data_IF_633496784540
#
_entry.id   IF_633496784540
#
_cell.length_a   1.000
_cell.length_b   1.000
_cell.length_c   1.000
_cell.angle_alpha   90.00
_cell.angle_beta   90.00
_cell.angle_gamma   90.00
#
_symmetry.space_group_name_H-M   'P 1'
#
loop_
_entity.id
_entity.type
_entity.pdbx_description
1 polymer ?
#
# COMPACT_ATOMS: atom_id res chain seq x y z
N UNK A 1 -17.10 -19.79 -11.34
CA UNK A 1 -18.44 -18.77 -11.19
C UNK A 1 -19.28 -18.32 -12.67
N UNK A 2 -18.55 -17.94 -13.54
CA UNK A 2 -19.58 -17.99 -15.28
C UNK A 2 -20.01 -19.11 -15.75
N UNK A 3 -19.31 -20.09 -15.45
CA UNK A 3 -19.87 -21.38 -16.23
C UNK A 3 -21.06 -22.45 -15.13
N UNK A 4 -21.31 -21.80 -14.29
CA UNK A 4 -22.18 -22.08 -12.99
C UNK A 4 -23.43 -21.66 -13.32
N UNK A 5 -23.53 -20.26 -13.61
CA UNK A 5 -24.40 -19.36 -13.62
C UNK A 5 -24.96 -19.39 -15.68
N UNK A 6 -24.16 -19.59 -16.69
CA UNK A 6 -24.54 -19.97 -17.76
C UNK A 6 -25.05 -21.42 -17.67
N UNK A 7 -24.98 -22.51 -16.88
CA UNK A 7 -25.74 -23.41 -16.75
C UNK A 7 -27.31 -23.37 -16.09
N UNK A 8 -27.20 -22.52 -15.07
CA UNK A 8 -28.32 -22.21 -14.30
C UNK A 8 -29.50 -21.19 -15.65
N UNK A 9 -28.75 -20.86 -16.67
CA UNK A 9 -29.59 -19.65 -17.13
C UNK A 9 -30.07 -20.59 -18.22
N UNK A 10 -29.59 -21.64 -18.67
CA UNK A 10 -29.79 -22.35 -19.81
C UNK A 10 -31.03 -23.35 -18.78
N UNK A 11 -30.59 -23.84 -17.62
CA UNK A 11 -31.90 -24.65 -17.25
C UNK A 11 -33.00 -23.75 -17.27
N UNK A 12 -33.02 -22.50 -16.38
CA UNK A 12 -34.39 -21.46 -16.45
C UNK A 12 -34.63 -21.44 -17.70
N UNK A 13 -34.48 -21.18 -18.92
CA UNK A 13 -35.17 -20.63 -20.03
C UNK A 13 -35.40 -22.43 -20.68
N UNK A 14 -34.54 -23.68 -20.51
CA UNK A 14 -35.82 -24.69 -20.47
C UNK A 14 -36.62 -25.13 -19.92
N UNK A 15 -36.93 -24.56 -18.58
CA UNK A 15 -37.97 -24.83 -17.95
C UNK A 15 -39.26 -23.86 -17.68
N UNK A 16 -39.15 -23.13 -19.09
CA UNK A 16 -40.50 -21.92 -19.33
C UNK A 16 -39.86 -20.43 -17.40
N UNK A 17 -38.90 -20.29 -17.85
CA UNK A 17 -38.88 -19.42 -16.25
C UNK A 17 -39.67 -18.31 -16.34
N UNK A 18 -40.18 -17.63 -15.51
CA UNK A 18 -40.95 -16.68 -15.46
C UNK A 18 -40.69 -15.38 -16.17
N UNK A 19 -41.61 -14.44 -17.00
CA UNK A 19 -40.66 -13.34 -17.96
C UNK A 19 -40.02 -12.15 -17.03
N UNK A 20 -40.52 -12.35 -15.08
CA UNK A 20 -39.63 -11.67 -14.41
C UNK A 20 -38.62 -11.74 -14.36
N UNK A 21 -38.47 -13.35 -13.90
CA UNK A 21 -37.15 -13.79 -13.86
C UNK A 21 -36.15 -13.73 -15.12
N UNK A 22 -36.67 -14.21 -16.14
CA UNK A 22 -35.76 -13.51 -17.09
C UNK A 22 -35.24 -12.69 -17.56
N UNK A 23 -36.42 -11.02 -17.47
CA UNK A 23 -35.98 -10.25 -17.42
C UNK A 23 -34.72 -9.97 -16.21
N UNK A 24 -34.97 -10.39 -14.63
CA UNK A 24 -34.03 -10.10 -13.90
C UNK A 24 -32.50 -11.12 -14.38
N UNK A 25 -32.42 -11.90 -15.26
CA UNK A 25 -31.42 -12.99 -15.12
C UNK A 25 -31.00 -12.89 -16.53
N UNK A 26 -30.31 -11.68 -16.77
CA UNK A 26 -30.30 -12.11 -18.40
C UNK A 26 -28.96 -12.82 -18.63
N UNK A 27 -28.65 -13.09 -19.81
CA UNK A 27 -27.40 -14.18 -20.51
C UNK A 27 -25.93 -13.01 -20.26
N UNK A 28 -25.12 -13.93 -19.66
CA UNK A 28 -23.90 -13.30 -19.13
C UNK A 28 -22.70 -13.19 -21.07
N UNK A 29 -22.95 -12.06 -21.17
CA UNK A 29 -21.62 -12.38 -22.37
C UNK A 29 -20.42 -11.59 -21.98
N UNK A 30 -19.35 -12.29 -22.71
CA UNK A 30 -17.90 -11.70 -22.66
C UNK A 30 -17.71 -10.47 -22.70
N UNK A 31 -18.60 -9.49 -23.11
CA UNK A 31 -18.58 -7.96 -23.27
C UNK A 31 -19.08 -7.59 -21.86
N UNK A 32 -19.42 -8.11 -21.18
CA UNK A 32 -20.03 -7.64 -19.60
C UNK A 32 -18.82 -8.48 -18.61
N UNK A 33 -18.14 -8.95 -19.27
CA UNK A 33 -16.83 -9.96 -18.01
C UNK A 33 -15.80 -8.76 -18.34
N UNK A 34 -15.82 -8.18 -19.65
CA UNK A 34 -14.57 -6.83 -20.06
C UNK A 34 -14.27 -5.51 -18.72
N UNK A 35 -14.14 -5.91 -17.56
CA UNK A 35 -13.60 -5.15 -16.33
C UNK A 35 -13.00 -3.69 -17.22
N UNK A 36 -13.83 -3.25 -17.83
CA UNK A 36 -13.23 -1.49 -17.65
C UNK A 36 -13.40 -1.44 -16.83
N UNK A 37 -11.94 -1.14 -17.02
CA UNK A 37 -11.06 -0.08 -15.32
C UNK A 37 -11.71 1.30 -15.54
N UNK A 38 -12.85 1.15 -15.69
CA UNK A 38 -13.47 3.20 -14.93
C UNK A 38 -13.87 1.97 -13.58
N UNK A 39 -12.77 2.74 -12.78
CA UNK A 39 -12.68 3.11 -11.47
C UNK A 39 -14.38 3.33 -11.34
N UNK A 40 -15.10 3.00 -10.48
CA UNK A 40 -16.23 3.45 -9.77
C UNK A 40 -15.92 4.89 -9.43
N UNK A 41 -15.43 5.72 -9.46
CA UNK A 41 -15.26 6.77 -9.07
C UNK A 41 -16.72 7.18 -9.34
N UNK A 42 -17.58 7.53 -8.12
CA UNK A 42 -18.89 8.38 -8.25
C UNK A 42 -18.62 9.93 -8.83
N UNK A 43 -17.61 10.14 -8.23
CA UNK A 43 -16.92 12.10 -8.79
C UNK A 43 -16.62 12.31 -10.28
N UNK A 44 -16.31 10.81 -10.62
CA UNK A 44 -16.52 11.52 -12.67
C UNK A 44 -17.34 12.07 -13.11
N UNK A 45 -17.29 13.28 -13.22
CA UNK A 45 -18.56 13.61 -14.27
C UNK A 45 -19.00 13.45 -15.72
N UNK A 46 -20.13 12.63 -15.96
CA UNK A 46 -20.71 11.74 -17.84
C UNK A 46 -20.08 10.38 -17.38
N UNK A 47 -20.22 9.53 -16.39
CA UNK A 47 -19.74 7.99 -16.58
C UNK A 47 -21.14 7.81 -15.84
N UNK A 48 -22.38 8.40 -15.92
CA UNK A 48 -23.40 8.18 -15.34
C UNK A 48 -24.55 7.32 -16.52
N UNK A 49 -23.89 7.44 -17.96
CA UNK A 49 -24.43 6.42 -18.75
C UNK A 49 -23.38 5.31 -19.40
N UNK A 50 -22.21 5.13 -19.24
CA UNK A 50 -21.98 3.90 -19.24
C UNK A 50 -22.70 2.83 -18.60
N UNK A 51 -23.51 2.12 -20.10
CA UNK A 51 -24.55 1.02 -18.97
C UNK A 51 -23.15 -0.24 -18.75
N UNK A 52 -23.51 -0.19 -17.53
CA UNK A 52 -22.66 -1.35 -16.54
C UNK A 52 -23.19 -2.34 -16.69
N UNK A 53 -22.59 -3.51 -16.97
CA UNK A 53 -23.48 -4.77 -17.27
C UNK A 53 -24.90 -4.86 -16.39
N UNK A 54 -26.25 -5.62 -16.45
CA UNK A 54 -27.29 -5.71 -15.91
C UNK A 54 -27.17 -6.49 -14.34
N UNK A 55 -26.33 -7.46 -14.46
CA UNK A 55 -25.93 -7.58 -12.99
C UNK A 55 -25.85 -7.10 -11.90
N UNK A 56 -24.72 -5.78 -12.28
CA UNK A 56 -24.59 -4.93 -11.22
C UNK A 56 -25.42 -4.24 -10.96
N UNK A 57 -26.52 -3.98 -11.55
CA UNK A 57 -28.14 -3.38 -11.52
C UNK A 57 -29.23 -4.03 -10.90
N UNK A 58 -28.48 -5.62 -10.78
CA UNK A 58 -30.04 -6.34 -10.39
C UNK A 58 -30.66 -6.52 -9.34
N UNK A 59 -29.74 -5.60 -8.02
CA UNK A 59 -30.16 -5.67 -6.85
C UNK A 59 -29.95 -3.89 -6.35
N UNK A 60 -30.53 -3.23 -7.48
CA UNK A 60 -30.34 -1.57 -6.82
C UNK A 60 -31.49 -1.59 -6.15
N UNK A 61 -32.53 -2.54 -6.37
CA UNK A 61 -33.59 -2.33 -5.96
C UNK A 61 -34.33 -2.56 -4.55
N UNK A 62 -33.25 -3.44 -4.45
CA UNK A 62 -33.23 -4.64 -3.02
C UNK A 62 -32.55 -3.67 -1.98
N UNK A 63 -33.38 -2.97 -1.36
CA UNK A 63 -32.56 -1.89 -0.04
C UNK A 63 -31.00 -1.31 -0.56
N UNK A 64 -31.07 -0.51 -1.70
CA UNK A 64 -30.41 0.49 -2.29
C UNK A 64 -29.36 1.09 -0.77
N UNK A 65 -29.92 1.12 0.30
CA UNK A 65 -29.49 2.40 1.20
C UNK A 65 -28.60 0.96 1.92
N UNK A 66 -28.94 -0.41 2.38
CA UNK A 66 -27.97 -1.41 2.94
C UNK A 66 -26.70 -1.64 2.28
N UNK A 67 -26.89 -2.00 0.76
CA UNK A 67 -25.76 -2.17 -0.03
C UNK A 67 -25.26 -1.10 0.19
N UNK A 68 -25.27 -0.03 -0.23
CA UNK A 68 -24.62 1.42 -0.43
C UNK A 68 -24.06 1.23 0.96
N UNK A 69 -24.53 1.46 1.85
CA UNK A 69 -23.78 1.87 3.61
C UNK A 69 -23.04 0.96 3.23
N UNK A 70 -22.96 -0.50 3.17
CA UNK A 70 -22.14 -1.65 3.43
C UNK A 70 -20.91 -1.16 2.35
N UNK A 71 -20.73 -0.68 1.25
CA UNK A 71 -19.68 -0.55 0.22
C UNK A 71 -19.09 0.94 0.68
N UNK A 72 -19.98 1.86 1.69
CA UNK A 72 -19.25 2.87 1.88
C UNK A 72 -17.81 2.96 3.34
N UNK A 73 -18.91 1.62 4.08
CA UNK A 73 -18.19 1.20 4.93
C UNK A 73 -16.75 0.45 4.81
N UNK A 74 -17.07 -0.26 3.60
CA UNK A 74 -15.70 -1.06 3.66
C UNK A 74 -14.67 -0.10 2.49
N UNK A 75 -15.15 1.06 2.12
CA UNK A 75 -14.28 2.25 1.53
C UNK A 75 -13.66 2.84 2.55
N UNK A 76 -14.54 3.43 3.98
CA UNK A 76 -13.89 4.15 4.73
C UNK A 76 -12.73 3.14 5.39
N UNK A 77 -13.03 1.66 5.89
CA UNK A 77 -12.50 0.91 6.87
C UNK A 77 -10.89 0.89 5.79
N UNK A 78 -10.86 0.45 4.57
CA UNK A 78 -9.66 0.62 3.63
C UNK A 78 -9.02 2.29 4.07
N UNK A 79 -9.64 3.33 3.41
CA UNK A 79 -8.81 4.73 4.11
C UNK A 79 -8.17 4.84 4.89
N UNK A 80 -9.48 4.51 6.38
CA UNK A 80 -8.92 4.60 7.76
C UNK A 80 -7.76 3.68 7.72
N UNK A 81 -7.19 2.12 7.69
CA UNK A 81 -6.26 1.40 7.79
C UNK A 81 -5.29 1.97 6.67
N UNK A 82 -5.81 2.43 5.90
CA UNK A 82 -4.19 3.12 4.90
C UNK A 82 -3.76 4.47 5.72
N UNK A 83 -4.50 4.61 6.28
CA UNK A 83 -3.82 6.36 7.30
C UNK A 83 -3.20 5.96 8.56
N UNK A 84 -3.78 4.60 9.05
CA UNK A 84 -3.51 4.19 10.31
C UNK A 84 -1.93 3.46 9.87
N UNK A 85 -1.85 2.82 9.13
CA UNK A 85 -0.59 2.08 8.55
C UNK A 85 0.31 3.57 7.71
N UNK A 86 0.26 4.62 7.08
CA UNK A 86 1.41 5.37 7.10
C UNK A 86 1.71 6.21 8.01
N UNK A 87 0.66 5.85 9.04
CA UNK A 87 1.16 7.31 10.56
C UNK A 87 1.65 5.89 11.16
N UNK A 88 2.14 4.69 11.36
CA UNK A 88 2.34 3.59 11.90
C UNK A 88 3.94 3.63 11.11
N UNK A 89 4.08 3.89 9.79
CA UNK A 89 5.38 3.57 9.14
C UNK A 89 6.17 5.05 9.30
N UNK A 90 5.44 6.37 9.30
CA UNK A 90 6.26 7.38 10.31
C UNK A 90 6.86 7.21 11.19
N UNK A 91 6.21 7.22 12.35
CA UNK A 91 6.74 6.51 13.54
C UNK A 91 7.72 5.83 13.67
N UNK A 92 7.96 4.47 12.87
CA UNK A 92 9.04 3.68 12.63
C UNK A 92 9.81 4.10 12.24
N UNK A 93 9.98 4.38 10.97
CA UNK A 93 10.69 5.26 10.27
C UNK A 93 11.78 6.34 10.93
N UNK A 94 10.86 7.26 12.03
CA UNK A 94 11.80 7.96 12.87
C UNK A 94 12.09 7.35 13.79
N UNK A 95 11.86 6.13 14.32
CA UNK A 95 12.81 5.45 15.33
C UNK A 95 14.16 4.47 14.39
N UNK A 96 13.77 4.02 13.12
CA UNK A 96 15.05 3.43 11.99
C UNK A 96 16.20 4.59 12.10
N UNK A 97 15.79 5.79 11.72
CA UNK A 97 16.34 7.57 10.85
C UNK A 97 17.54 7.15 12.86
N UNK A 98 16.56 6.89 13.71
CA UNK A 98 17.42 7.24 15.13
C UNK A 98 18.45 5.95 15.18
N UNK A 99 18.27 4.78 15.00
CA UNK A 99 19.22 3.78 15.00
C UNK A 99 20.23 3.78 14.16
N UNK A 100 20.16 4.20 12.65
CA UNK A 100 20.83 4.81 12.05
C UNK A 100 22.15 5.57 12.45
N UNK A 101 21.98 6.92 12.88
CA UNK A 101 22.62 7.58 13.93
C UNK A 101 23.28 7.07 14.94
N UNK A 102 23.02 6.54 15.55
CA UNK A 102 23.43 5.78 16.74
C UNK A 102 24.36 4.54 16.32
N UNK A 103 24.21 4.13 15.29
CA UNK A 103 25.22 2.54 14.55
C UNK A 103 25.95 3.43 14.03
N UNK A 104 26.23 4.94 13.51
CA UNK A 104 27.15 4.92 12.65
C UNK A 104 27.88 5.32 13.94
N UNK A 105 27.14 6.34 15.43
CA UNK A 105 28.32 6.76 15.74
C UNK A 105 28.90 5.85 16.87
N UNK A 106 28.08 4.59 16.69
CA UNK A 106 29.22 3.77 17.48
C UNK A 106 30.10 3.45 17.02
N UNK A 107 30.24 3.07 15.75
CA UNK A 107 31.01 2.67 14.69
C UNK A 107 32.39 3.81 14.48
N UNK A 108 31.78 4.97 14.46
CA UNK A 108 33.05 5.95 14.63
C UNK A 108 33.90 5.99 15.69
N UNK A 109 33.24 5.87 17.03
CA UNK A 109 33.43 5.88 18.25
C UNK A 109 34.64 4.15 18.41
N UNK A 110 34.32 3.41 17.95
CA UNK A 110 34.77 2.32 18.02
C UNK A 110 35.98 2.08 17.22
N UNK A 111 36.36 2.89 16.10
CA UNK A 111 37.56 3.04 15.60
C UNK A 111 38.19 4.15 15.93
N UNK A 112 37.43 5.48 16.88
CA UNK A 112 38.71 5.94 17.63
C UNK A 112 39.30 4.86 18.44
N UNK A 113 38.49 3.86 19.37
CA UNK A 113 39.38 3.02 20.56
C UNK A 113 40.46 2.32 19.60
N UNK A 114 40.24 2.04 18.79
CA UNK A 114 41.58 1.28 18.00
C UNK A 114 42.55 2.36 17.63
N UNK A 115 42.13 3.41 17.18
CA UNK A 115 43.08 4.24 17.03
C UNK A 115 43.97 4.48 17.90
N UNK A 116 43.92 4.72 19.26
CA UNK A 116 44.39 5.12 20.44
C UNK A 116 44.99 4.09 20.84
N UNK A 117 44.15 2.18 20.63
CA UNK A 117 45.59 1.23 21.30
C UNK A 117 46.18 1.12 19.87
N UNK A 118 46.68 1.53 18.73
CA UNK A 118 47.47 1.12 17.76
C UNK A 118 48.17 2.55 18.49
N UNK A 119 48.00 3.58 18.79
CA UNK A 119 49.18 4.87 18.60
C UNK A 119 49.47 4.24 20.07
N UNK A 120 49.26 3.69 21.29
CA UNK A 120 49.62 3.27 22.08
C UNK A 120 50.79 2.40 22.02
N UNK A 121 50.71 1.76 21.14
CA UNK A 121 51.42 0.03 20.56
C UNK A 121 52.80 0.67 19.40
N UNK A 122 52.12 1.93 19.06
CA UNK A 122 53.36 2.88 18.20
C UNK A 122 53.11 2.10 17.01
N UNK A 123 52.06 1.18 16.44
CA UNK A 123 51.84 0.85 14.91
C UNK A 123 51.06 2.07 14.36
N UNK A 124 52.21 2.66 13.35
CA UNK A 124 51.01 3.92 12.72
C UNK A 124 50.68 3.65 11.86
N UNK A 125 50.97 2.76 11.25
CA UNK A 125 49.66 1.94 10.02
C UNK A 125 48.27 1.99 10.32
N UNK A 126 48.34 1.19 11.59
CA UNK A 126 47.06 0.70 12.41
C UNK A 126 46.41 1.76 12.42
N UNK A 127 47.32 3.02 13.20
CA UNK A 127 46.67 3.74 13.70
C UNK A 127 46.24 5.09 12.58
N UNK A 128 46.53 4.89 11.60
CA UNK A 128 46.52 5.91 10.08
C UNK A 128 45.32 4.93 9.54
N UNK A 129 44.93 3.42 9.56
CA UNK A 129 43.95 3.59 9.04
C UNK A 129 42.84 3.39 9.80
N UNK A 130 42.59 2.76 11.00
CA UNK A 130 41.55 3.20 12.07
C UNK A 130 41.06 4.60 12.12
N UNK A 131 42.20 5.72 11.70
CA UNK A 131 41.49 6.95 11.67
C UNK A 131 40.54 7.44 10.39
N UNK A 132 41.17 6.59 9.66
CA UNK A 132 40.26 7.03 8.34
C UNK A 132 39.20 6.33 8.29
N UNK A 133 38.55 5.06 9.09
CA UNK A 133 37.56 4.70 9.28
C UNK A 133 36.90 5.57 9.90
N UNK A 134 37.39 5.95 11.33
CA UNK A 134 36.65 6.35 12.41
C UNK A 134 36.13 7.98 11.50
N UNK A 135 36.89 8.73 10.60
CA UNK A 135 36.29 9.73 9.90
C UNK A 135 35.30 9.26 8.80
N UNK A 136 35.36 8.18 7.92
CA UNK A 136 34.44 7.64 6.88
C UNK A 136 32.78 7.31 7.64
N UNK A 137 33.32 7.18 9.27
CA UNK A 137 31.89 6.22 9.70
C UNK A 137 31.47 7.76 10.27
N UNK A 138 32.12 8.95 10.63
CA UNK A 138 32.17 10.26 11.16
C UNK A 138 31.03 11.15 9.94
N UNK A 139 31.42 11.00 8.85
CA UNK A 139 30.46 11.52 7.46
C UNK A 139 29.44 10.93 7.22
N UNK A 140 29.33 9.59 7.48
CA UNK A 140 28.09 8.81 7.39
C UNK A 140 26.85 9.29 8.44
N UNK A 141 27.31 9.98 9.84
CA UNK A 141 26.54 10.29 10.79
C UNK A 141 26.13 11.53 10.59
N UNK A 142 27.05 12.35 9.65
CA UNK A 142 26.66 13.48 9.74
C UNK A 142 25.57 14.16 8.49
N UNK A 143 25.67 12.90 7.19
CA UNK A 143 24.69 13.00 6.37
C UNK A 143 23.59 12.17 6.79
N UNK A 144 23.21 11.19 8.02
CA UNK A 144 22.23 11.11 8.18
C UNK A 144 21.63 11.44 9.29
N UNK A 145 22.17 12.30 9.85
CA UNK A 145 21.47 13.45 10.80
C UNK A 145 21.00 14.63 10.16
N UNK A 146 21.62 15.01 8.58
CA UNK A 146 21.01 16.23 8.20
C UNK A 146 20.26 15.55 7.51
N UNK A 147 19.87 14.75 7.15
CA UNK A 147 18.88 13.81 6.24
C UNK A 147 17.55 14.03 7.45
N UNK A 148 17.86 13.70 8.57
CA UNK A 148 16.45 13.39 9.83
C UNK A 148 15.85 14.75 9.96
N UNK A 149 17.50 15.87 9.98
CA UNK A 149 16.87 17.40 10.38
C UNK A 149 15.92 17.82 9.02
N UNK A 150 15.97 17.54 8.07
CA UNK A 150 15.33 17.66 6.92
C UNK A 150 13.90 17.12 6.58
N UNK A 151 13.82 15.50 7.08
CA UNK A 151 13.01 15.31 7.21
C UNK A 151 11.60 15.42 8.49
N UNK A 152 12.38 16.44 9.67
CA UNK A 152 11.19 17.35 10.62
C UNK A 152 10.92 18.11 10.08
N UNK A 153 11.57 19.02 9.30
CA UNK A 153 11.05 20.11 8.77
C UNK A 153 10.24 19.60 7.34
N UNK A 154 9.82 19.28 6.41
CA UNK A 154 8.74 18.78 5.63
C UNK A 154 7.78 18.41 6.32
#
# INVERSE_FOLDING_TARGET
HTAIYHLCCKVMITLSGTPVLLQQYQELKQEHLQSKTIEIDPSVPGTRGENLPWFWTMNADLKAGKWMSEFLRVKFHWAKANVDRCTEEVELLKMEMGWSANFFQHHRNKWRQFTAEAEAKEDVGRACFAKKQAKTWGTLHEQVITSIHRFRLA
#
